data_IF_279041122807
#
_entry.id   IF_279041122807
#
_cell.length_a   1.000
_cell.length_b   1.000
_cell.length_c   1.000
_cell.angle_alpha   90.00
_cell.angle_beta   90.00
_cell.angle_gamma   90.00
#
_symmetry.space_group_name_H-M   'P 1'
#
loop_
_entity.id
_entity.type
_entity.pdbx_description
1 polymer ?
#
# COMPACT_ATOMS: atom_id res chain seq x y z
N UNK A 1 8.27 -36.31 33.81
CA UNK A 1 7.74 -37.16 32.65
C UNK A 1 6.15 -37.46 32.87
N UNK A 2 4.92 -36.95 32.18
CA UNK A 2 4.03 -37.30 31.88
C UNK A 2 3.17 -37.58 31.02
N UNK A 3 2.73 -39.14 30.80
CA UNK A 3 2.24 -39.81 29.30
C UNK A 3 1.48 -38.84 28.40
N UNK A 4 1.08 -38.79 27.41
CA UNK A 4 0.48 -38.09 26.71
C UNK A 4 -0.35 -39.09 26.25
N UNK A 5 -1.92 -38.63 26.55
CA UNK A 5 -2.93 -39.67 25.77
C UNK A 5 -3.17 -38.61 24.62
N UNK A 6 -3.41 -39.99 23.64
CA UNK A 6 -3.73 -40.03 22.19
C UNK A 6 -5.06 -41.02 22.07
N UNK A 7 -6.55 -39.51 21.86
CA UNK A 7 -7.46 -40.04 21.43
C UNK A 7 -8.03 -39.42 19.93
N UNK A 8 -7.69 -40.65 18.82
CA UNK A 8 -8.25 -40.88 17.64
C UNK A 8 -9.55 -41.15 17.85
N UNK A 9 -10.73 -40.05 17.30
CA UNK A 9 -11.89 -40.99 16.97
C UNK A 9 -12.41 -40.18 15.30
N UNK A 10 -11.83 -40.88 14.52
CA UNK A 10 -12.31 -40.56 13.02
C UNK A 10 -13.70 -41.30 12.83
N UNK A 11 -14.54 -40.60 12.39
CA UNK A 11 -15.79 -41.22 12.14
C UNK A 11 -16.65 -40.21 10.63
N UNK A 12 -16.63 -40.68 9.77
CA UNK A 12 -17.31 -40.25 8.54
C UNK A 12 -18.84 -40.13 8.52
N UNK A 13 -19.84 -39.41 8.00
CA UNK A 13 -20.84 -39.14 7.64
C UNK A 13 -21.31 -37.66 7.84
N UNK A 14 -22.56 -36.92 6.67
CA UNK A 14 -22.54 -37.41 5.41
C UNK A 14 -22.83 -36.47 4.20
N UNK A 15 -22.73 -37.27 2.99
CA UNK A 15 -23.13 -36.39 2.14
C UNK A 15 -24.51 -36.60 1.68
N UNK A 16 -25.03 -35.47 1.97
CA UNK A 16 -26.38 -34.67 1.89
C UNK A 16 -26.08 -32.78 1.11
N UNK A 17 -26.69 -32.49 -0.28
CA UNK A 17 -26.89 -33.30 -1.17
C UNK A 17 -27.62 -31.81 -2.04
N UNK A 18 -27.87 -32.12 -3.38
CA UNK A 18 -28.22 -30.66 -3.97
C UNK A 18 -29.32 -30.59 -4.42
N UNK A 19 -29.85 -29.38 -3.74
CA UNK A 19 -30.80 -28.49 -3.88
C UNK A 19 -31.30 -27.51 -5.10
N UNK A 20 -31.08 -27.88 -6.18
CA UNK A 20 -31.28 -26.40 -7.29
C UNK A 20 -32.92 -26.66 -7.90
N UNK A 21 -33.96 -26.01 -7.23
CA UNK A 21 -34.92 -25.49 -7.96
C UNK A 21 -35.25 -23.86 -8.46
N UNK A 22 -34.08 -23.92 -9.92
CA UNK A 22 -34.89 -22.76 -10.41
C UNK A 22 -36.36 -22.77 -10.91
N UNK A 23 -36.68 -21.21 -10.55
CA UNK A 23 -38.82 -21.06 -10.78
C UNK A 23 -38.48 -20.08 -11.79
N UNK A 24 -38.81 -20.41 -13.11
CA UNK A 24 -39.08 -19.01 -13.83
C UNK A 24 -40.12 -19.76 -15.05
N UNK A 25 -41.59 -19.71 -14.51
CA UNK A 25 -43.10 -19.75 -14.99
C UNK A 25 -43.52 -18.50 -14.53
N UNK A 26 -44.48 -17.65 -15.19
CA UNK A 26 -44.70 -17.68 -16.86
C UNK A 26 -44.58 -16.45 -17.35
N UNK A 27 -44.76 -15.70 -18.31
CA UNK A 27 -45.03 -14.84 -19.32
C UNK A 27 -46.86 -14.84 -19.50
N UNK A 28 -47.16 -13.42 -19.09
CA UNK A 28 -48.55 -13.56 -19.42
C UNK A 28 -48.43 -11.70 -19.97
N UNK A 29 -48.95 -11.68 -20.89
CA UNK A 29 -48.85 -10.22 -21.91
C UNK A 29 -50.29 -9.61 -21.83
N UNK A 30 -50.15 -8.56 -20.83
CA UNK A 30 -50.90 -6.96 -21.10
C UNK A 30 -50.21 -6.00 -21.50
N UNK A 31 -50.26 -5.22 -22.94
CA UNK A 31 -49.91 -4.29 -23.43
C UNK A 31 -51.15 -2.92 -22.93
N UNK A 32 -51.29 -2.58 -22.14
CA UNK A 32 -51.43 -0.90 -22.21
C UNK A 32 -50.62 -0.03 -21.59
N UNK A 33 -50.41 1.47 -22.38
CA UNK A 33 -49.61 2.47 -21.75
C UNK A 33 -50.33 3.74 -22.15
N UNK A 34 -50.49 4.64 -20.85
CA UNK A 34 -50.70 5.65 -20.79
C UNK A 34 -49.61 7.00 -20.33
N UNK A 35 -49.01 7.51 -21.91
CA UNK A 35 -48.28 9.12 -21.07
C UNK A 35 -49.26 10.37 -21.22
N UNK A 36 -48.76 10.51 -19.82
CA UNK A 36 -49.05 12.41 -19.86
C UNK A 36 -47.93 12.84 -19.42
N UNK A 37 -46.74 13.60 -19.80
CA UNK A 37 -47.38 14.82 -20.80
C UNK A 37 -48.00 16.01 -19.62
N UNK A 38 -46.64 16.58 -19.43
CA UNK A 38 -46.26 18.27 -18.93
C UNK A 38 -45.41 18.68 -20.24
N UNK A 39 -45.87 19.62 -21.54
CA UNK A 39 -45.02 20.32 -21.60
C UNK A 39 -45.27 22.26 -22.19
N UNK A 40 -44.34 23.07 -22.42
CA UNK A 40 -44.22 24.25 -23.09
C UNK A 40 -44.65 25.42 -21.78
N UNK A 41 -44.50 26.38 -22.00
CA UNK A 41 -43.60 27.28 -22.99
C UNK A 41 -42.35 27.82 -23.22
N UNK A 42 -41.33 28.09 -23.52
CA UNK A 42 -40.65 29.18 -24.93
C UNK A 42 -41.30 30.66 -24.26
N UNK A 43 -40.15 31.71 -24.93
CA UNK A 43 -39.35 32.26 -25.66
C UNK A 43 -38.13 33.22 -25.46
N UNK A 44 -37.42 33.93 -25.80
CA UNK A 44 -36.35 33.63 -26.93
C UNK A 44 -34.85 34.23 -26.47
N UNK A 45 -33.75 33.77 -27.19
CA UNK A 45 -33.20 33.67 -28.27
C UNK A 45 -32.29 34.84 -28.99
N UNK A 46 -31.03 34.60 -29.13
CA UNK A 46 -30.11 35.39 -30.45
C UNK A 46 -28.89 35.07 -29.85
N UNK A 47 -27.56 34.76 -30.21
CA UNK A 47 -27.75 34.72 -32.08
C UNK A 47 -26.37 35.91 -32.33
N UNK A 48 -25.40 35.90 -32.81
CA UNK A 48 -24.19 35.49 -33.34
C UNK A 48 -22.94 35.16 -33.25
N UNK A 49 -22.30 34.50 -33.56
CA UNK A 49 -21.01 34.63 -34.95
C UNK A 49 -19.50 35.76 -34.20
N UNK A 50 -18.19 35.28 -34.17
CA UNK A 50 -17.47 34.32 -34.57
C UNK A 50 -15.92 34.68 -35.26
N UNK A 51 -15.21 34.21 -35.53
CA UNK A 51 -13.61 34.37 -35.71
C UNK A 51 -12.54 33.98 -34.86
N UNK A 52 -11.74 33.63 -35.44
CA UNK A 52 -10.41 33.77 -34.08
C UNK A 52 -9.24 33.82 -34.83
N UNK A 53 -8.17 34.18 -33.79
CA UNK A 53 -6.63 34.07 -34.48
C UNK A 53 -5.82 33.59 -33.62
N UNK A 54 -4.51 33.11 -34.20
CA UNK A 54 -3.10 32.38 -33.45
C UNK A 54 -2.27 33.36 -33.49
N UNK A 55 -1.40 33.44 -32.39
CA UNK A 55 -0.27 34.60 -32.25
C UNK A 55 0.81 33.86 -31.36
N UNK A 56 2.02 33.28 -31.56
CA UNK A 56 2.48 33.06 -30.74
C UNK A 56 3.64 33.92 -30.62
N UNK A 57 4.46 34.06 -29.35
CA UNK A 57 5.94 34.52 -28.89
C UNK A 57 6.11 33.81 -27.90
N UNK A 58 7.76 34.15 -27.57
CA UNK A 58 8.27 33.14 -26.85
C UNK A 58 8.97 33.62 -25.56
N UNK A 59 9.07 32.73 -24.89
CA UNK A 59 10.18 32.78 -23.41
C UNK A 59 11.09 34.06 -22.93
N UNK A 60 10.99 34.48 -21.61
CA UNK A 60 12.32 34.68 -21.47
C UNK A 60 12.63 34.42 -19.81
N UNK A 61 13.53 33.33 -19.84
CA UNK A 61 14.47 32.92 -18.63
C UNK A 61 14.17 34.09 -17.95
N UNK A 62 13.87 33.97 -16.45
CA UNK A 62 14.61 34.64 -15.34
C UNK A 62 14.84 33.47 -14.22
N UNK A 63 16.15 33.90 -13.66
CA UNK A 63 16.70 32.53 -12.58
C UNK A 63 16.64 32.71 -11.40
N UNK A 64 15.91 31.63 -10.90
CA UNK A 64 15.84 32.21 -9.34
C UNK A 64 17.16 30.75 -8.69
N UNK A 65 18.33 30.42 -8.11
CA UNK A 65 18.62 29.35 -7.22
C UNK A 65 17.65 29.41 -5.86
N UNK A 66 17.11 28.47 -5.72
CA UNK A 66 17.04 28.23 -3.99
C UNK A 66 16.84 26.46 -3.56
N UNK A 67 17.78 26.19 -2.90
CA UNK A 67 18.34 24.73 -2.59
C UNK A 67 17.96 24.52 -1.26
N UNK A 68 16.81 23.88 -1.38
CA UNK A 68 16.44 22.67 -0.28
C UNK A 68 16.28 20.89 -0.57
N UNK A 69 17.20 20.60 -1.46
CA UNK A 69 17.81 19.47 -0.95
C UNK A 69 17.87 19.24 0.59
N UNK A 70 17.30 18.74 1.83
CA UNK A 70 17.81 18.09 2.70
C UNK A 70 16.17 17.52 3.35
N UNK A 71 15.74 16.59 2.92
CA UNK A 71 15.15 15.65 4.07
C UNK A 71 15.70 14.92 4.87
N UNK A 72 16.90 15.29 5.67
CA UNK A 72 17.62 14.29 6.26
C UNK A 72 16.82 13.38 7.38
N UNK A 73 17.37 12.30 7.38
CA UNK A 73 16.43 11.03 8.41
C UNK A 73 16.75 11.51 9.68
N UNK A 74 15.88 12.39 9.92
CA UNK A 74 15.79 13.10 11.57
C UNK A 74 16.71 12.36 12.73
N UNK A 75 17.57 12.59 13.65
CA UNK A 75 17.99 11.63 14.42
C UNK A 75 16.33 11.59 15.92
N UNK A 76 15.65 10.27 15.80
CA UNK A 76 15.26 10.29 16.66
C UNK A 76 15.12 10.66 18.15
N UNK A 77 14.53 12.10 18.54
CA UNK A 77 14.88 12.23 19.73
C UNK A 77 13.55 12.65 20.68
N UNK A 78 12.44 11.98 20.25
CA UNK A 78 11.05 12.38 21.32
C UNK A 78 10.28 11.05 20.59
N UNK A 79 10.43 10.49 19.77
CA UNK A 79 9.51 9.51 19.35
C UNK A 79 8.91 8.21 20.73
N UNK A 80 7.18 8.96 20.71
CA UNK A 80 7.14 7.66 22.18
C UNK A 80 6.18 6.66 21.42
N UNK A 81 6.27 5.59 20.79
CA UNK A 81 5.20 4.96 20.40
C UNK A 81 3.90 4.51 21.36
N UNK A 82 2.71 4.27 20.92
CA UNK A 82 1.64 4.12 21.28
C UNK A 82 1.93 2.47 20.79
N UNK A 83 1.64 1.24 21.98
CA UNK A 83 2.05 -0.07 22.64
C UNK A 83 1.13 -0.82 21.55
N UNK A 84 -0.10 -0.42 21.32
CA UNK A 84 -1.71 -1.29 20.61
C UNK A 84 -1.61 -0.44 19.53
N UNK A 85 -0.83 0.40 18.53
CA UNK A 85 -0.38 0.44 16.95
C UNK A 85 0.87 -0.11 16.44
N UNK A 86 1.85 -0.86 17.67
CA UNK A 86 2.94 -2.01 17.32
C UNK A 86 2.50 -3.59 16.88
N UNK A 87 2.44 -3.42 15.31
CA UNK A 87 2.17 -4.86 14.93
C UNK A 87 2.92 -5.95 15.35
N UNK A 88 3.08 -6.51 16.19
CA UNK A 88 3.51 -7.23 17.01
C UNK A 88 4.16 -8.62 16.07
N UNK A 89 3.10 -8.66 15.30
CA UNK A 89 3.95 -9.85 14.33
C UNK A 89 4.83 -9.75 13.05
N UNK A 90 5.09 -8.48 12.66
CA UNK A 90 5.57 -8.22 12.12
C UNK A 90 6.98 -6.92 12.67
N UNK A 91 6.86 -7.22 14.03
CA UNK A 91 8.05 -6.10 14.78
C UNK A 91 9.02 -6.99 15.53
N UNK A 92 9.89 -7.28 15.37
CA UNK A 92 10.84 -8.59 16.01
C UNK A 92 12.43 -8.00 16.04
N UNK A 93 13.12 -8.79 17.23
CA UNK A 93 14.60 -8.58 17.47
C UNK A 93 15.49 -9.16 16.44
N UNK A 94 16.39 -7.80 15.69
CA UNK A 94 17.53 -8.34 14.72
C UNK A 94 18.68 -8.10 15.24
N UNK A 95 19.68 -8.65 14.04
CA UNK A 95 20.75 -7.71 14.43
C UNK A 95 21.30 -7.70 12.57
N UNK A 96 20.95 -5.86 12.83
CA UNK A 96 21.18 -5.06 11.54
C UNK A 96 22.80 -4.64 11.33
N UNK A 97 23.41 -4.72 10.41
CA UNK A 97 24.27 -3.96 10.34
C UNK A 97 25.08 -3.08 11.19
N UNK A 98 25.73 -2.28 11.10
CA UNK A 98 26.25 -1.23 12.24
C UNK A 98 24.80 -0.60 13.15
N UNK A 99 23.86 -1.14 13.54
CA UNK A 99 22.83 -0.68 14.23
C UNK A 99 23.35 -2.16 15.78
N UNK A 100 24.05 -2.91 15.18
CA UNK A 100 23.58 -4.44 16.06
C UNK A 100 22.62 -4.81 16.09
N UNK A 101 22.34 -5.32 17.31
CA UNK A 101 21.14 -6.16 17.77
C UNK A 101 19.97 -4.51 18.26
N UNK A 102 19.03 -4.61 17.53
CA UNK A 102 17.61 -4.04 18.00
C UNK A 102 16.48 -4.64 17.83
N UNK A 103 14.99 -3.97 17.97
CA UNK A 103 14.10 -3.95 17.65
C UNK A 103 13.73 -3.34 16.71
N UNK A 104 13.16 -4.37 14.94
CA UNK A 104 12.55 -3.57 13.87
C UNK A 104 10.89 -3.46 14.64
N UNK A 105 10.16 -2.15 14.11
CA UNK A 105 9.26 -2.09 14.53
C UNK A 105 8.48 -1.70 13.29
N UNK A 106 7.30 -2.19 13.03
CA UNK A 106 6.16 -1.96 12.15
C UNK A 106 5.10 -1.16 12.65
N UNK A 107 4.62 -0.28 12.60
CA UNK A 107 3.69 0.68 13.29
C UNK A 107 2.28 1.00 12.20
N UNK A 108 1.35 1.08 12.54
CA UNK A 108 -0.06 0.97 11.82
C UNK A 108 -0.17 2.58 11.88
N UNK A 109 -0.98 3.40 11.12
CA UNK A 109 -1.33 4.59 10.89
C UNK A 109 -2.16 4.44 12.02
N UNK A 110 -2.74 5.79 12.68
CA UNK A 110 -4.15 6.46 13.16
C UNK A 110 -5.24 6.09 12.47
N UNK A 111 -6.36 5.30 13.32
CA UNK A 111 -7.28 5.19 13.14
C UNK A 111 -8.18 6.58 13.17
N UNK A 112 -8.03 7.64 13.08
CA UNK A 112 -8.42 8.23 13.07
C UNK A 112 -8.26 9.42 11.61
N UNK A 113 -7.59 8.77 10.68
CA UNK A 113 -7.24 9.73 9.92
C UNK A 113 -6.66 8.28 8.72
N UNK A 114 -7.81 8.10 7.77
CA UNK A 114 -8.38 6.89 6.89
C UNK A 114 -7.13 7.00 5.64
N UNK A 115 -5.79 7.93 5.86
CA UNK A 115 -5.03 7.60 4.47
C UNK A 115 -3.65 8.13 5.47
N UNK A 116 -3.31 7.74 6.39
CA UNK A 116 -2.57 7.59 7.27
C UNK A 116 -1.24 6.04 6.96
N UNK A 117 -0.01 6.74 6.09
CA UNK A 117 0.61 5.38 6.20
C UNK A 117 1.41 4.50 7.05
N UNK A 118 1.85 3.47 6.80
CA UNK A 118 2.28 2.45 8.15
C UNK A 118 3.63 3.02 8.37
N UNK A 119 4.31 3.34 9.07
CA UNK A 119 5.65 4.10 9.53
C UNK A 119 6.02 2.52 10.17
N UNK A 120 7.61 2.81 10.41
CA UNK A 120 8.45 2.04 10.54
C UNK A 120 9.65 2.62 11.48
N UNK A 121 9.96 2.08 12.28
CA UNK A 121 11.32 2.47 13.12
C UNK A 121 12.75 1.20 13.86
N UNK A 122 13.32 1.59 13.81
CA UNK A 122 14.41 0.84 14.68
C UNK A 122 14.22 0.86 16.39
N UNK A 123 14.15 0.25 17.03
CA UNK A 123 14.24 0.38 18.89
C UNK A 123 15.43 -0.11 19.66
N UNK A 124 16.02 0.70 20.86
CA UNK A 124 16.75 -0.04 21.73
C UNK A 124 16.69 0.35 22.84
N UNK A 125 16.27 -0.79 23.64
CA UNK A 125 16.41 -0.18 25.28
C UNK A 125 15.45 0.69 25.24
N UNK A 126 14.11 -0.06 24.80
CA UNK A 126 12.60 0.91 24.85
C UNK A 126 12.66 2.09 25.00
N UNK A 127 13.61 2.43 23.74
CA UNK A 127 13.72 3.90 23.11
C UNK A 127 13.67 3.23 21.19
N UNK A 128 13.04 4.36 20.50
CA UNK A 128 13.34 4.82 19.15
C UNK A 128 14.76 5.31 19.29
N UNK A 129 15.37 4.83 18.17
CA UNK A 129 16.55 5.11 17.48
C UNK A 129 16.91 5.68 16.27
N UNK A 130 16.04 5.07 15.12
CA UNK A 130 15.56 6.12 14.18
C UNK A 130 14.57 5.53 13.33
N UNK A 131 13.68 6.28 12.68
CA UNK A 131 12.83 6.40 11.99
C UNK A 131 12.77 6.41 10.26
N UNK A 132 12.55 5.47 9.95
CA UNK A 132 12.64 5.14 8.52
C UNK A 132 11.70 6.52 7.28
N UNK A 133 12.34 6.70 6.70
CA UNK A 133 11.50 7.46 5.26
C UNK A 133 10.04 7.20 5.11
N UNK A 134 9.35 8.06 4.91
CA UNK A 134 7.69 8.08 4.75
C UNK A 134 8.02 7.68 3.04
N UNK A 135 7.62 7.17 2.40
CA UNK A 135 7.08 6.59 1.38
C UNK A 135 6.28 7.62 0.16
N UNK A 136 5.43 8.27 0.89
CA UNK A 136 4.63 9.55 0.02
C UNK A 136 4.87 10.64 1.23
N UNK A 137 5.01 12.03 0.56
CA UNK A 137 4.94 13.51 1.61
C UNK A 137 4.04 13.37 2.86
N UNK A 138 4.26 13.65 3.73
CA UNK A 138 3.40 13.96 5.44
C UNK A 138 2.99 12.39 5.21
N UNK A 139 3.55 11.17 5.33
CA UNK A 139 3.26 10.14 5.49
C UNK A 139 1.88 9.63 4.85
N UNK A 140 1.35 10.35 4.04
CA UNK A 140 -0.27 10.02 3.10
C UNK A 140 0.12 9.68 1.57
N UNK A 141 -1.06 8.50 1.95
CA UNK A 141 -1.16 7.80 0.96
C UNK A 141 -2.49 8.26 -0.09
N UNK A 142 -2.53 9.72 0.68
CA UNK A 142 -3.74 10.26 -0.25
C UNK A 142 -3.51 10.34 -2.16
N UNK A 143 -4.45 9.81 -2.85
CA UNK A 143 -4.00 10.11 -4.19
C UNK A 143 -3.00 9.11 -5.14
N UNK A 144 -2.15 8.10 -3.91
CA UNK A 144 -1.24 7.49 -4.42
C UNK A 144 -1.34 5.85 -4.64
N UNK A 145 -1.55 5.02 -3.30
CA UNK A 145 -1.48 3.71 -3.26
C UNK A 145 -3.03 2.90 -2.43
N UNK A 146 -3.62 4.02 -1.92
CA UNK A 146 -5.13 3.89 -1.53
C UNK A 146 -4.95 3.47 0.15
N UNK A 147 -5.97 3.10 0.64
CA UNK A 147 -6.06 2.41 1.94
C UNK A 147 -5.16 1.46 2.54
N UNK A 148 -4.55 1.48 4.02
CA UNK A 148 -3.88 0.70 4.51
C UNK A 148 -4.56 -0.12 4.64
N UNK A 149 -3.93 -1.73 4.77
CA UNK A 149 -4.92 -2.77 5.18
C UNK A 149 -4.02 -3.92 6.40
N UNK A 150 -2.93 -3.98 5.84
CA UNK A 150 -1.87 -5.03 6.71
C UNK A 150 -0.34 -4.62 6.21
N UNK A 151 0.33 -4.96 6.99
CA UNK A 151 1.86 -5.51 6.99
C UNK A 151 2.51 -7.11 6.61
N UNK A 152 2.07 -7.50 5.07
CA UNK A 152 2.49 -9.23 4.83
C UNK A 152 3.35 -9.71 5.48
N UNK A 153 4.51 -8.82 5.29
CA UNK A 153 6.18 -9.70 5.17
C UNK A 153 7.44 -8.44 5.50
N UNK A 154 8.28 -8.69 6.50
CA UNK A 154 9.21 -8.06 6.74
C UNK A 154 10.44 -8.62 6.29
N UNK A 155 11.84 -8.31 5.74
CA UNK A 155 13.17 -8.84 5.20
C UNK A 155 14.15 -8.16 5.14
N UNK A 156 15.21 -8.84 5.28
CA UNK A 156 16.25 -8.32 5.53
C UNK A 156 17.31 -8.66 4.73
N UNK A 157 17.83 -8.21 3.72
CA UNK A 157 18.53 -8.85 2.50
C UNK A 157 19.25 -7.47 1.82
N UNK A 158 20.57 -7.82 1.55
CA UNK A 158 21.48 -7.40 0.65
C UNK A 158 20.59 -7.34 -0.76
N UNK A 159 20.13 -6.04 -1.37
CA UNK A 159 19.73 -5.96 -2.59
C UNK A 159 20.80 -5.06 -3.51
N UNK A 160 21.87 -4.55 -3.45
CA UNK A 160 22.68 -3.47 -4.59
C UNK A 160 23.87 -4.31 -4.27
N UNK A 161 24.41 -4.99 -3.43
CA UNK A 161 25.53 -6.12 -3.46
C UNK A 161 26.76 -5.30 -2.68
N UNK A 162 26.66 -4.52 -1.92
CA UNK A 162 27.46 -3.43 -0.93
C UNK A 162 27.94 -4.69 0.21
N UNK A 163 27.18 -5.89 0.14
CA UNK A 163 27.34 -6.71 1.57
C UNK A 163 26.94 -6.44 3.14
N UNK A 164 25.75 -5.34 2.62
CA UNK A 164 24.96 -4.51 3.72
C UNK A 164 23.62 -5.06 3.76
N UNK A 165 22.91 -5.18 4.62
CA UNK A 165 21.67 -5.47 4.58
C UNK A 165 20.43 -4.44 4.49
N UNK A 166 19.85 -4.22 3.35
CA UNK A 166 18.36 -3.56 2.87
C UNK A 166 17.42 -4.31 3.96
N UNK A 167 16.46 -2.90 4.33
CA UNK A 167 14.93 -3.26 5.08
C UNK A 167 13.95 -3.67 3.59
N UNK A 168 13.76 -4.60 3.44
CA UNK A 168 12.49 -4.87 2.49
C UNK A 168 11.30 -5.14 3.10
N UNK A 169 10.08 -4.50 3.07
CA UNK A 169 8.67 -4.56 3.35
C UNK A 169 7.24 -4.82 2.19
N UNK A 170 6.79 -5.96 2.59
CA UNK A 170 5.61 -5.96 1.94
C UNK A 170 4.20 -5.67 2.22
N UNK A 171 3.04 -4.74 1.98
CA UNK A 171 2.46 -4.58 2.75
C UNK A 171 1.05 -4.07 1.51
N UNK A 172 -0.10 -4.44 2.45
CA UNK A 172 -1.38 -4.98 1.72
C UNK A 172 -2.44 -3.39 1.56
N UNK A 173 -2.22 -2.83 0.49
CA UNK A 173 -3.48 -1.67 0.13
C UNK A 173 -4.85 -2.16 -0.41
N UNK A 174 -5.88 -1.29 0.16
CA UNK A 174 -7.28 -1.40 -0.78
C UNK A 174 -7.65 -0.49 -1.40
N UNK A 175 -7.43 -0.34 -2.57
CA UNK A 175 -7.48 0.72 -4.08
C UNK A 175 -8.08 0.41 -5.06
N UNK A 176 -9.98 0.47 -4.37
CA UNK A 176 -10.44 0.64 -5.20
C UNK A 176 -12.34 0.32 -4.45
N UNK A 177 -13.24 0.31 -5.60
CA UNK A 177 -14.54 0.42 -4.67
C UNK A 177 -15.45 -1.07 -5.63
N UNK A 178 -16.10 -1.63 -4.25
CA UNK A 178 -16.97 -2.80 -4.64
C UNK A 178 -16.01 -4.14 -4.41
N UNK A 179 -16.80 -5.36 -4.54
CA UNK A 179 -16.33 -6.24 -3.84
C UNK A 179 -15.29 -6.90 -4.81
N UNK A 180 -14.29 -6.42 -5.51
CA UNK A 180 -13.00 -6.90 -6.09
C UNK A 180 -12.31 -5.67 -6.01
N UNK A 181 -12.56 -4.37 -5.92
CA UNK A 181 -11.49 -3.06 -4.91
C UNK A 181 -11.40 -3.61 -3.70
N UNK A 182 -12.43 -4.18 -2.28
CA UNK A 182 -11.83 -4.64 -1.52
C UNK A 182 -11.01 -5.83 -1.44
N UNK A 183 -10.44 -5.87 -2.14
CA UNK A 183 -9.57 -7.26 -2.30
C UNK A 183 -7.83 -6.56 -1.95
N UNK A 184 -6.98 -6.89 -1.00
CA UNK A 184 -6.11 -5.98 -0.39
C UNK A 184 -4.78 -6.43 -1.73
N UNK A 185 -4.22 -5.54 -2.32
CA UNK A 185 -3.03 -5.81 -3.26
C UNK A 185 -1.65 -5.80 -2.37
N UNK A 186 -0.48 -6.63 -2.60
CA UNK A 186 0.33 -6.55 -2.43
C UNK A 186 1.37 -5.32 -3.17
N UNK A 187 2.09 -4.60 -1.72
CA UNK A 187 2.83 -3.81 -2.40
C UNK A 187 4.58 -3.46 -1.85
N UNK A 188 5.97 -3.64 -2.40
CA UNK A 188 6.70 -3.79 -1.83
C UNK A 188 7.40 -2.53 -2.00
N UNK A 189 7.97 -1.73 -0.46
CA UNK A 189 9.12 -1.16 -0.07
C UNK A 189 10.88 -1.37 0.04
N UNK A 190 11.46 -0.47 -0.23
CA UNK A 190 12.73 -1.36 -0.30
C UNK A 190 13.30 -0.29 0.25
N UNK A 191 14.12 -0.20 1.45
CA UNK A 191 14.94 1.07 2.35
C UNK A 191 16.61 0.51 2.36
N UNK A 192 16.83 0.91 1.20
CA UNK A 192 18.48 0.54 0.84
C UNK A 192 19.11 1.61 2.19
N UNK A 193 20.29 0.51 3.01
CA UNK A 193 21.14 0.69 4.27
C UNK A 193 22.52 1.83 3.53
N UNK A 194 22.69 3.17 3.67
CA UNK A 194 23.92 3.98 3.71
C UNK A 194 23.86 3.89 5.38
N UNK A 195 25.41 3.20 5.92
CA UNK A 195 25.63 3.58 7.32
C UNK A 195 24.82 3.42 8.09
N UNK A 196 24.04 4.58 8.65
CA UNK A 196 23.66 4.48 9.65
C UNK A 196 21.82 5.36 9.32
N UNK A 197 21.21 5.39 7.99
CA UNK A 197 20.63 6.00 7.94
C UNK A 197 19.82 4.71 6.49
N UNK A 198 18.77 4.81 6.16
CA UNK A 198 18.19 4.21 5.28
C UNK A 198 17.45 5.22 3.86
N UNK A 199 17.59 4.55 3.19
CA UNK A 199 16.77 5.55 1.81
C UNK A 199 16.31 4.78 0.84
N UNK A 200 14.65 5.42 0.83
CA UNK A 200 13.71 4.75 0.14
C UNK A 200 14.37 4.46 -1.27
N UNK A 201 14.29 3.12 -1.96
CA UNK A 201 14.73 2.98 -3.45
C UNK A 201 13.79 2.98 -4.16
N UNK A 202 12.93 4.00 -4.62
CA UNK A 202 11.58 3.76 -5.76
C UNK A 202 12.30 3.33 -6.78
N UNK A 203 13.54 3.83 -7.84
CA UNK A 203 13.40 2.90 -8.86
C UNK A 203 13.53 0.91 -8.88
N UNK A 204 14.18 0.79 -7.96
CA UNK A 204 13.99 -0.75 -7.18
C UNK A 204 12.31 -0.96 -6.79
N UNK A 205 11.79 0.07 -6.33
CA UNK A 205 9.93 -0.66 -5.98
C UNK A 205 9.45 -0.32 -7.41
N UNK A 206 9.52 0.76 -8.39
CA UNK A 206 9.25 0.72 -9.59
C UNK A 206 9.57 -0.73 -10.68
N UNK A 207 11.00 -0.75 -10.06
CA UNK A 207 11.35 -1.88 -11.00
C UNK A 207 10.77 -3.60 -10.75
N UNK A 208 10.57 -3.82 -9.30
CA UNK A 208 9.85 -4.62 -8.85
C UNK A 208 8.21 -4.86 -9.27
N UNK A 209 7.95 -3.88 -9.32
CA UNK A 209 6.67 -3.32 -9.58
C UNK A 209 5.81 -3.87 -10.99
N UNK A 210 7.10 -3.10 -12.15
CA UNK A 210 6.80 -3.41 -13.24
C UNK A 210 6.95 -5.51 -14.04
N UNK A 211 7.88 -5.67 -12.96
CA UNK A 211 8.33 -7.03 -13.13
C UNK A 211 8.22 -8.22 -12.30
N UNK A 212 7.55 -7.97 -11.31
CA UNK A 212 6.87 -9.18 -10.81
C UNK A 212 5.74 -9.16 -10.13
N UNK A 213 4.41 -10.12 -10.50
CA UNK A 213 3.81 -10.59 -10.87
C UNK A 213 2.73 -10.22 -9.18
N UNK A 214 1.44 -9.42 -8.88
CA UNK A 214 1.39 -9.45 -7.21
C UNK A 214 1.02 -10.40 -6.46
N UNK A 215 0.68 -11.73 -7.81
CA UNK A 215 0.93 -13.18 -6.70
C UNK A 215 1.97 -13.67 -6.70
N UNK A 216 3.10 -13.21 -6.81
CA UNK A 216 4.47 -14.01 -6.42
C UNK A 216 4.95 -12.99 -5.64
N UNK A 217 4.93 -11.81 -5.37
CA UNK A 217 5.51 -10.84 -4.48
C UNK A 217 5.27 -11.23 -3.20
N UNK A 218 7.09 -12.00 -2.92
CA UNK A 218 7.20 -12.58 -1.86
C UNK A 218 8.95 -11.59 -1.42
N UNK A 219 9.48 -11.69 -0.15
CA UNK A 219 10.87 -11.21 -0.07
C UNK A 219 11.61 -12.08 -0.53
N UNK A 220 11.38 -13.57 -0.66
CA UNK A 220 12.79 -14.20 -1.92
C UNK A 220 12.34 -13.83 -3.02
N UNK A 221 11.10 -13.73 -3.89
CA UNK A 221 11.31 -13.43 -5.07
C UNK A 221 12.10 -11.43 -5.33
N UNK A 222 11.58 -11.01 -4.32
CA UNK A 222 12.18 -9.36 -4.13
C UNK A 222 14.20 -10.11 -4.21
N UNK A 223 14.37 -10.91 -3.20
CA UNK A 223 15.76 -10.99 -3.04
C UNK A 223 16.59 -11.37 -4.03
N UNK A 224 15.83 -12.17 -5.12
CA UNK A 224 16.26 -12.90 -5.90
C UNK A 224 16.50 -12.39 -7.15
N UNK A 225 15.16 -11.53 -7.68
CA UNK A 225 14.97 -10.97 -8.75
C UNK A 225 16.00 -9.93 -8.99
N UNK A 226 16.58 -9.16 -7.75
CA UNK A 226 17.41 -7.69 -7.61
C UNK A 226 18.74 -8.30 -7.61
N UNK A 227 19.08 -9.47 -6.86
CA UNK A 227 20.45 -10.02 -6.93
C UNK A 227 20.81 -10.17 -8.35
N UNK A 228 20.12 -10.90 -9.40
CA UNK A 228 20.46 -11.40 -10.51
C UNK A 228 20.67 -10.44 -11.84
N UNK A 229 20.34 -8.86 -11.62
CA UNK A 229 20.54 -8.16 -12.31
C UNK A 229 22.28 -7.55 -11.93
#
# INVERSE_FOLDING_TARGET
MKKKLFLVLMLLYSVIGLCACSAKVNEDNQNTNPQERYTKEDKTERVSTDEGKESSIENKNEKTEDSSTDDLGSPASDVTLVENRIIQDQSFDVKLNDWGNVRFISYEPDNSNDFEDVSFFLMKNNSVIYSFPYYCENNSTENYVGLYDSVAAVGFCDVNKDNIKDVIVIINYITGAGPQGMVPRPRARIFLADKKEFNLANDLIDDITNNIEEKDLTISAICNYLKEK
#
